data_IF_198540630900
#
_entry.id   IF_198540630900
#
_cell.length_a   1.000
_cell.length_b   1.000
_cell.length_c   1.000
_cell.angle_alpha   90.00
_cell.angle_beta   90.00
_cell.angle_gamma   90.00
#
_symmetry.space_group_name_H-M   'P 1'
#
loop_
_entity.id
_entity.type
_entity.pdbx_description
1 polymer ?
#
# COMPACT_ATOMS: atom_id res chain seq x y z
N UNK A 1 -18.46 -47.00 -15.20
CA UNK A 1 -17.10 -46.71 -14.79
C UNK A 1 -17.74 -45.18 -13.88
N UNK A 2 -16.91 -45.31 -12.83
CA UNK A 2 -17.60 -44.23 -11.96
C UNK A 2 -17.44 -42.77 -12.06
N UNK A 3 -18.21 -42.18 -11.92
CA UNK A 3 -18.50 -40.44 -11.80
C UNK A 3 -17.09 -39.88 -10.03
N UNK A 4 -16.65 -39.47 -10.41
CA UNK A 4 -15.72 -39.28 -8.83
C UNK A 4 -15.96 -37.78 -8.95
N UNK A 5 -17.39 -37.84 -7.89
CA UNK A 5 -17.64 -35.98 -7.53
C UNK A 5 -16.81 -35.89 -6.54
N UNK A 6 -15.48 -35.33 -6.32
CA UNK A 6 -15.04 -34.92 -5.08
C UNK A 6 -15.37 -33.39 -5.10
N UNK A 7 -15.64 -33.79 -3.78
CA UNK A 7 -16.29 -32.42 -3.02
C UNK A 7 -15.44 -31.41 -2.30
N UNK A 8 -14.64 -30.30 -2.91
CA UNK A 8 -13.98 -29.73 -2.23
C UNK A 8 -14.05 -28.58 -0.89
N UNK A 9 -15.08 -29.76 -0.04
CA UNK A 9 -15.28 -29.01 1.50
C UNK A 9 -14.58 -29.34 2.54
N UNK A 10 -13.56 -28.48 2.62
CA UNK A 10 -12.65 -28.68 3.67
C UNK A 10 -11.63 -27.70 3.78
N UNK A 11 -11.33 -27.13 3.21
CA UNK A 11 -9.97 -26.16 2.87
C UNK A 11 -10.34 -24.75 3.84
N UNK A 12 -11.32 -24.51 4.55
CA UNK A 12 -11.57 -23.05 5.24
C UNK A 12 -12.66 -23.73 6.22
N UNK A 13 -11.97 -22.80 7.74
CA UNK A 13 -12.90 -23.23 8.52
C UNK A 13 -14.66 -22.39 8.51
N UNK A 14 -15.45 -22.75 8.23
CA UNK A 14 -17.21 -22.39 8.01
C UNK A 14 -17.44 -22.17 9.62
N UNK A 15 -17.31 -20.97 9.85
CA UNK A 15 -18.68 -20.58 11.34
C UNK A 15 -19.68 -20.35 10.83
N UNK A 16 -21.13 -21.01 11.27
CA UNK A 16 -22.45 -20.51 11.56
C UNK A 16 -23.17 -21.42 12.45
N UNK A 17 -24.33 -20.94 12.92
CA UNK A 17 -25.03 -19.54 13.47
C UNK A 17 -25.07 -19.18 14.95
N UNK A 18 -26.13 -18.29 15.27
CA UNK A 18 -26.98 -17.86 15.17
C UNK A 18 -27.08 -16.09 16.06
N UNK A 19 -27.98 -15.32 15.47
CA UNK A 19 -28.91 -14.63 16.29
C UNK A 19 -28.81 -13.63 18.09
N UNK A 20 -28.88 -12.57 17.49
CA UNK A 20 -28.93 -11.53 18.93
C UNK A 20 -29.80 -11.52 19.82
N UNK A 21 -29.31 -11.30 21.11
CA UNK A 21 -30.16 -10.58 22.18
C UNK A 21 -29.44 -9.58 23.01
N UNK A 22 -30.29 -7.90 23.27
CA UNK A 22 -30.00 -6.97 23.97
C UNK A 22 -30.60 -7.16 25.21
N UNK A 23 -29.61 -7.09 26.08
CA UNK A 23 -30.01 -6.50 27.29
C UNK A 23 -29.04 -5.57 28.39
N UNK A 24 -29.16 -4.09 28.76
CA UNK A 24 -28.87 -4.12 30.02
C UNK A 24 -27.59 -4.30 30.79
N UNK A 25 -26.46 -2.96 30.85
CA UNK A 25 -26.36 -2.59 31.90
C UNK A 25 -25.66 -3.00 33.46
N UNK A 26 -24.54 -3.14 33.85
CA UNK A 26 -24.00 -2.56 34.81
C UNK A 26 -22.80 -2.49 35.15
N UNK A 27 -21.65 -1.28 35.50
CA UNK A 27 -20.68 -1.18 35.87
C UNK A 27 -20.86 -1.47 37.10
N UNK A 28 -19.33 -1.97 37.84
CA UNK A 28 -19.18 -1.08 39.02
C UNK A 28 -17.63 -1.09 38.78
N UNK A 29 -17.01 0.52 39.08
CA UNK A 29 -16.35 0.71 40.04
C UNK A 29 -15.21 -0.14 40.84
N UNK A 30 -13.93 -0.30 40.33
CA UNK A 30 -12.85 -0.20 41.48
C UNK A 30 -11.34 0.55 40.83
N UNK A 31 -11.18 1.46 40.78
CA UNK A 31 -9.84 2.38 40.93
C UNK A 31 -8.90 1.38 41.34
N UNK A 32 -7.78 0.54 41.05
CA UNK A 32 -6.62 0.26 41.28
C UNK A 32 -5.60 1.03 40.20
N UNK A 33 -5.31 2.57 41.13
CA UNK A 33 -4.33 3.12 40.97
C UNK A 33 -2.63 2.06 41.15
N UNK A 34 -1.78 1.62 40.11
CA UNK A 34 -0.73 1.05 40.19
C UNK A 34 -0.14 1.93 39.32
N UNK A 35 0.92 3.00 39.98
CA UNK A 35 1.75 3.84 39.64
C UNK A 35 2.71 3.45 38.79
N UNK A 36 2.84 3.45 38.05
CA UNK A 36 3.79 3.10 37.32
C UNK A 36 5.03 4.17 37.40
N UNK A 37 5.98 3.98 38.27
CA UNK A 37 7.14 4.51 38.48
C UNK A 37 7.86 4.20 37.67
N UNK A 38 8.40 5.65 36.59
CA UNK A 38 9.57 5.06 36.19
C UNK A 38 10.37 4.43 35.46
N UNK A 39 9.54 4.27 33.94
CA UNK A 39 10.74 4.38 32.59
C UNK A 39 9.94 5.27 31.55
N UNK A 40 10.03 6.58 31.23
CA UNK A 40 10.20 7.45 30.44
C UNK A 40 11.67 7.05 29.94
N UNK A 41 11.94 5.70 28.71
CA UNK A 41 13.07 5.78 27.85
C UNK A 41 13.07 7.04 27.49
N UNK A 42 14.85 7.32 27.19
CA UNK A 42 14.92 8.82 26.68
C UNK A 42 14.63 8.80 25.20
N UNK A 43 14.70 7.69 24.52
CA UNK A 43 14.48 7.31 23.44
C UNK A 43 13.21 8.26 22.30
N UNK A 44 12.70 8.97 22.78
CA UNK A 44 11.44 9.35 22.80
C UNK A 44 11.80 11.46 21.96
N UNK A 45 12.84 11.59 22.34
CA UNK A 45 13.53 12.94 21.76
C UNK A 45 14.20 12.74 20.52
N UNK A 46 13.71 12.54 19.77
CA UNK A 46 14.04 12.98 18.40
C UNK A 46 13.77 14.20 17.85
N UNK A 47 14.20 15.59 18.78
CA UNK A 47 14.10 16.49 18.44
C UNK A 47 15.14 16.71 17.38
N UNK A 48 15.63 15.99 16.14
CA UNK A 48 16.64 15.97 15.17
C UNK A 48 16.37 15.96 14.40
N UNK A 49 15.97 17.18 13.67
CA UNK A 49 15.75 17.52 12.10
C UNK A 49 14.70 16.90 11.39
N UNK A 50 13.40 17.08 10.82
CA UNK A 50 13.15 16.78 9.89
C UNK A 50 14.24 17.04 8.68
N UNK A 51 14.98 15.92 8.10
CA UNK A 51 15.88 16.31 7.51
C UNK A 51 14.84 17.06 6.29
N UNK A 52 14.86 18.13 5.86
CA UNK A 52 14.34 18.85 4.52
C UNK A 52 14.85 18.49 3.58
N UNK A 53 14.87 17.25 3.34
CA UNK A 53 14.87 16.54 2.25
C UNK A 53 13.79 16.71 1.09
N UNK A 54 13.95 18.20 0.74
CA UNK A 54 13.77 19.17 -0.60
C UNK A 54 14.72 18.04 -1.48
N UNK A 55 14.97 16.72 -1.77
CA UNK A 55 15.21 16.64 -2.97
C UNK A 55 14.70 17.17 -3.83
N UNK A 56 16.12 18.11 -4.52
CA UNK A 56 15.89 18.83 -5.82
C UNK A 56 15.56 17.46 -6.90
N UNK A 57 14.39 17.36 -6.94
CA UNK A 57 14.11 16.58 -8.34
C UNK A 57 13.28 17.61 -9.05
N UNK A 58 14.05 17.36 -10.15
CA UNK A 58 13.00 18.61 -11.53
C UNK A 58 11.55 17.59 -10.86
N UNK A 59 10.52 18.59 -11.43
CA UNK A 59 8.87 18.49 -11.29
C UNK A 59 8.87 17.22 -11.60
N UNK A 60 9.14 17.19 -12.97
CA UNK A 60 8.98 16.27 -13.92
C UNK A 60 9.09 15.00 -13.42
N UNK A 61 10.46 14.38 -12.67
CA UNK A 61 10.80 12.95 -12.30
C UNK A 61 10.05 13.18 -10.77
N UNK A 62 9.22 13.88 -10.06
CA UNK A 62 8.50 13.78 -9.18
C UNK A 62 7.00 13.38 -9.68
N UNK A 63 6.81 13.71 -10.89
CA UNK A 63 5.46 13.23 -11.57
C UNK A 63 5.53 11.73 -11.28
N UNK A 64 6.71 11.58 -12.35
CA UNK A 64 6.98 9.85 -12.56
C UNK A 64 7.13 9.11 -11.61
N UNK A 65 7.62 9.31 -10.79
CA UNK A 65 7.87 8.92 -8.64
C UNK A 65 6.38 8.45 -8.29
N UNK A 66 6.05 9.37 -8.60
CA UNK A 66 4.33 9.32 -7.80
C UNK A 66 3.71 8.30 -8.58
N UNK A 67 3.79 8.34 -10.70
CA UNK A 67 3.08 7.46 -10.83
C UNK A 67 3.55 5.85 -10.60
N UNK A 68 4.90 5.51 -10.62
CA UNK A 68 5.60 4.17 -10.48
C UNK A 68 4.91 3.81 -8.54
N UNK A 69 4.67 5.01 -7.63
CA UNK A 69 4.29 4.22 -6.25
C UNK A 69 2.52 3.84 -6.76
N UNK A 70 1.94 4.00 -7.85
CA UNK A 70 0.80 4.26 -8.13
C UNK A 70 -0.09 2.71 -8.53
N UNK A 71 -0.30 2.17 -7.07
CA UNK A 71 -0.86 0.50 -7.47
C UNK A 71 -1.07 0.35 -8.68
N UNK A 72 -2.56 1.66 -8.72
CA UNK A 72 -4.16 1.19 -9.46
C UNK A 72 -3.44 1.13 -11.21
N UNK A 73 -2.38 1.30 -11.62
CA UNK A 73 -1.82 0.95 -12.63
C UNK A 73 -1.19 -0.36 -13.01
N UNK A 74 -1.16 -1.28 -12.26
CA UNK A 74 -0.18 -2.73 -12.23
C UNK A 74 1.25 -2.61 -12.01
N UNK A 75 1.88 -3.29 -11.85
CA UNK A 75 3.28 -3.29 -11.52
C UNK A 75 4.38 -3.05 -12.25
N UNK A 76 5.08 -2.10 -11.54
CA UNK A 76 6.49 -1.46 -12.37
C UNK A 76 8.18 -1.93 -12.43
N UNK A 77 7.75 -3.22 -11.56
CA UNK A 77 9.09 -3.83 -11.77
C UNK A 77 9.47 -4.41 -13.00
N UNK A 78 10.82 -4.10 -13.59
CA UNK A 78 11.06 -4.86 -14.74
C UNK A 78 10.53 -4.68 -16.21
N UNK A 79 10.26 -3.75 -15.92
CA UNK A 79 9.62 -2.45 -17.11
C UNK A 79 9.90 -1.25 -17.01
N UNK A 80 9.64 -0.57 -18.71
CA UNK A 80 9.98 0.64 -18.27
C UNK A 80 8.90 1.64 -17.83
N UNK A 81 8.75 2.64 -17.81
CA UNK A 81 7.68 3.69 -17.37
C UNK A 81 6.56 3.57 -18.45
N UNK A 82 7.10 3.76 -20.05
CA UNK A 82 6.37 3.52 -20.57
C UNK A 82 5.54 2.95 -21.33
N UNK A 83 6.27 1.31 -21.33
CA UNK A 83 5.82 -0.05 -20.92
C UNK A 83 4.77 -0.09 -19.91
N UNK A 84 4.92 0.26 -19.00
CA UNK A 84 4.39 0.35 -18.13
C UNK A 84 2.80 0.93 -18.03
N UNK A 85 2.86 2.17 -18.78
CA UNK A 85 1.68 3.50 -19.10
C UNK A 85 1.21 2.74 -20.29
N UNK A 86 1.71 2.23 -21.33
CA UNK A 86 0.60 1.50 -22.22
C UNK A 86 0.18 0.44 -21.38
N UNK A 87 0.38 -1.02 -20.93
CA UNK A 87 -0.21 -1.75 -20.68
C UNK A 87 -1.65 -0.99 -19.42
N UNK A 88 -1.39 -0.15 -18.59
CA UNK A 88 -2.77 0.39 -17.85
C UNK A 88 -3.60 1.01 -18.99
N UNK A 89 -2.82 1.62 -20.03
CA UNK A 89 -3.88 2.36 -21.06
C UNK A 89 -4.84 0.88 -21.79
N UNK A 90 -4.33 -0.30 -21.83
CA UNK A 90 -4.87 -1.16 -22.81
C UNK A 90 -6.00 -1.89 -21.46
N UNK A 91 -5.52 -1.67 -20.09
CA UNK A 91 -6.64 -2.24 -19.61
C UNK A 91 -7.90 -0.94 -18.88
N UNK A 92 -7.71 0.22 -19.38
CA UNK A 92 -8.98 0.79 -19.62
C UNK A 92 -8.70 1.66 -18.13
N UNK A 93 -7.42 1.72 -17.56
CA UNK A 93 -7.40 2.12 -16.20
C UNK A 93 -7.15 4.05 -16.05
N UNK A 94 -6.81 4.02 -17.32
CA UNK A 94 -7.06 5.81 -18.13
C UNK A 94 -5.72 6.20 -17.17
N UNK A 95 -4.46 5.98 -17.40
CA UNK A 95 -3.40 6.39 -16.52
C UNK A 95 -3.18 8.13 -17.50
N UNK A 96 -2.60 8.84 -16.52
CA UNK A 96 -2.49 10.43 -17.08
C UNK A 96 -2.06 10.71 -18.13
N UNK A 97 -2.28 11.69 -19.07
CA UNK A 97 -1.25 11.66 -19.98
C UNK A 97 -0.04 12.53 -20.23
N UNK A 98 -0.33 13.23 -19.53
CA UNK A 98 1.02 13.78 -19.48
C UNK A 98 2.08 12.96 -19.26
N UNK A 99 2.39 11.92 -18.30
CA UNK A 99 2.99 11.14 -18.03
C UNK A 99 3.75 10.35 -19.35
N UNK A 100 2.29 10.17 -20.47
CA UNK A 100 3.10 9.45 -21.79
C UNK A 100 4.04 10.33 -22.69
N UNK A 101 3.53 11.83 -22.28
CA UNK A 101 4.32 13.31 -23.33
C UNK A 101 5.77 13.33 -22.80
N UNK A 102 5.68 13.48 -21.42
CA UNK A 102 6.91 13.21 -20.58
C UNK A 102 7.82 12.65 -20.92
N UNK A 103 7.43 10.81 -21.23
CA UNK A 103 8.27 10.14 -21.50
C UNK A 103 8.57 9.83 -22.75
N UNK A 104 7.75 10.06 -24.18
CA UNK A 104 8.15 10.36 -25.08
C UNK A 104 8.76 11.64 -25.35
N UNK A 105 9.05 12.97 -24.56
CA UNK A 105 9.87 13.87 -24.35
C UNK A 105 11.88 13.24 -24.87
N UNK A 106 12.07 12.14 -24.04
CA UNK A 106 13.05 12.01 -24.15
C UNK A 106 14.48 12.50 -23.18
N UNK A 107 13.49 13.35 -22.30
CA UNK A 107 14.62 13.89 -21.50
C UNK A 107 14.49 13.85 -19.76
N UNK A 108 14.08 12.55 -20.04
CA UNK A 108 13.12 11.81 -18.34
C UNK A 108 13.47 10.57 -18.05
N UNK A 109 13.97 10.28 -16.99
CA UNK A 109 14.25 8.58 -16.82
C UNK A 109 13.41 7.56 -16.88
N UNK A 110 13.67 6.75 -18.01
CA UNK A 110 13.12 6.23 -18.46
C UNK A 110 12.32 4.98 -17.24
N UNK A 111 13.56 4.31 -16.69
CA UNK A 111 13.32 3.09 -15.93
C UNK A 111 12.09 3.59 -14.28
N UNK A 112 11.65 2.50 -13.92
CA UNK A 112 10.64 2.71 -13.25
C UNK A 112 11.49 2.52 -11.51
N UNK A 113 11.23 3.23 -10.45
CA UNK A 113 11.89 3.39 -9.76
C UNK A 113 12.59 1.96 -8.79
N UNK A 114 11.58 0.34 -9.28
CA UNK A 114 12.22 -0.69 -8.33
C UNK A 114 12.95 -1.18 -10.16
N UNK A 115 13.53 -0.93 -11.21
CA UNK A 115 13.82 -1.62 -12.54
C UNK A 115 14.96 -2.60 -12.20
N UNK A 116 15.54 -2.60 -11.48
CA UNK A 116 16.89 -3.11 -11.20
C UNK A 116 16.92 -4.00 -9.62
N UNK A 117 15.55 -4.27 -9.42
CA UNK A 117 15.04 -5.31 -8.20
C UNK A 117 14.48 -6.32 -8.54
N UNK A 118 15.39 -7.53 -9.12
CA UNK A 118 14.98 -8.51 -9.14
C UNK A 118 16.04 -9.63 -8.93
#
# INVERSE_FOLDING_TARGET
>A
MASNSQNMKSFYPEKKPTTAKKSSKKSPSNAATLGSTAAQTPALVSDAGKPDLKDEYDEKETLLRQFDLNIAYGPCVGITRLARWERAQRFGLNPPPEIQSLLKSGNVQTESLWGDRI
#
